data_IF_954236573847
#
_entry.id   IF_954236573847
#
_cell.length_a   1.000
_cell.length_b   1.000
_cell.length_c   1.000
_cell.angle_alpha   90.00
_cell.angle_beta   90.00
_cell.angle_gamma   90.00
#
_symmetry.space_group_name_H-M   'P 1'
#
loop_
_entity.id
_entity.type
_entity.pdbx_description
1 polymer ?
#
# COMPACT_ATOMS: atom_id res chain seq x y z
N UNK A 1 -62.12 24.79 29.77
CA UNK A 1 -61.91 25.36 28.17
C UNK A 1 -60.58 24.90 27.70
N UNK A 2 -60.43 24.10 26.50
CA UNK A 2 -59.16 24.47 26.26
C UNK A 2 -58.66 25.59 25.36
N UNK A 3 -57.96 26.37 25.94
CA UNK A 3 -57.31 27.95 25.17
C UNK A 3 -56.47 27.84 23.98
N UNK A 4 -56.61 28.86 23.46
CA UNK A 4 -55.76 29.02 21.97
C UNK A 4 -54.17 28.74 22.21
N UNK A 5 -53.85 29.46 23.60
CA UNK A 5 -52.69 29.05 24.43
C UNK A 5 -52.62 27.74 24.45
N UNK A 6 -53.09 26.92 24.97
CA UNK A 6 -52.96 25.20 24.96
C UNK A 6 -52.98 24.81 23.17
N UNK A 7 -53.63 24.95 22.35
CA UNK A 7 -54.12 24.53 21.03
C UNK A 7 -51.94 24.66 20.71
N UNK A 8 -51.25 26.18 20.62
CA UNK A 8 -50.11 26.75 20.37
C UNK A 8 -49.23 25.88 20.63
N UNK A 9 -49.35 25.52 22.00
CA UNK A 9 -48.15 24.47 22.75
C UNK A 9 -48.43 23.23 22.00
N UNK A 10 -49.13 22.87 21.97
CA UNK A 10 -49.51 21.35 21.54
C UNK A 10 -49.06 21.08 20.22
N UNK A 11 -49.32 22.14 18.86
CA UNK A 11 -48.55 22.45 17.77
C UNK A 11 -46.74 22.59 17.86
N UNK A 12 -46.54 22.84 18.78
CA UNK A 12 -44.73 22.80 19.10
C UNK A 12 -44.37 21.83 19.96
N UNK A 13 -45.23 21.30 20.44
CA UNK A 13 -45.06 19.23 21.11
C UNK A 13 -44.89 18.23 20.40
N UNK A 14 -46.35 18.24 19.60
CA UNK A 14 -46.48 17.14 18.94
C UNK A 14 -45.80 17.42 17.47
N UNK A 15 -45.04 16.09 17.21
CA UNK A 15 -44.82 15.64 15.78
C UNK A 15 -45.58 15.64 14.57
N UNK A 16 -45.80 16.62 13.65
CA UNK A 16 -46.60 15.81 12.32
C UNK A 16 -46.53 14.86 11.64
N UNK A 17 -47.27 14.44 11.10
CA UNK A 17 -46.57 13.00 9.42
C UNK A 17 -45.79 14.02 8.78
N UNK A 18 -45.44 14.73 8.52
CA UNK A 18 -44.81 15.13 8.11
C UNK A 18 -42.78 14.97 8.46
N UNK A 19 -43.03 15.51 9.64
CA UNK A 19 -41.95 15.31 10.81
C UNK A 19 -41.07 13.47 10.51
N UNK A 20 -42.83 12.50 10.44
CA UNK A 20 -42.16 11.36 10.74
C UNK A 20 -41.71 10.60 9.80
N UNK A 21 -42.03 11.19 8.06
CA UNK A 21 -41.44 10.85 6.88
C UNK A 21 -40.09 10.65 6.64
N UNK A 22 -39.02 11.25 7.52
CA UNK A 22 -38.01 11.28 7.48
C UNK A 22 -37.06 10.28 8.35
N UNK A 23 -38.10 9.04 9.16
CA UNK A 23 -37.05 8.42 9.73
C UNK A 23 -37.52 7.24 9.28
N UNK A 24 -36.74 5.98 9.52
CA UNK A 24 -37.03 5.07 8.95
C UNK A 24 -38.52 3.77 9.88
N UNK A 25 -38.88 3.23 8.53
CA UNK A 25 -40.35 2.32 9.13
C UNK A 25 -39.93 1.20 9.60
N UNK A 26 -40.37 0.21 10.06
CA UNK A 26 -40.13 -1.21 10.59
C UNK A 26 -39.93 -1.87 9.31
N UNK A 27 -40.35 -1.73 8.16
CA UNK A 27 -40.55 -2.75 6.83
C UNK A 27 -39.37 -1.88 6.08
N UNK A 28 -38.38 -0.64 6.33
CA UNK A 28 -37.41 -0.15 6.13
C UNK A 28 -36.10 -0.92 6.57
N UNK A 29 -36.20 -1.25 7.71
CA UNK A 29 -35.80 -2.38 8.34
C UNK A 29 -35.49 -4.00 7.65
N UNK A 30 -36.79 -4.01 7.77
CA UNK A 30 -36.36 -5.64 7.07
C UNK A 30 -36.14 -5.46 5.91
N UNK A 31 -36.09 -4.61 4.47
CA UNK A 31 -35.91 -4.62 3.41
C UNK A 31 -34.31 -4.35 3.93
N UNK A 32 -33.82 -3.61 4.71
CA UNK A 32 -31.86 -3.98 5.04
C UNK A 32 -31.76 -5.20 5.43
N UNK A 33 -32.49 -5.92 6.34
CA UNK A 33 -31.76 -7.22 6.70
C UNK A 33 -31.89 -8.35 5.38
N UNK A 34 -33.24 -8.43 5.00
CA UNK A 34 -33.52 -9.38 3.81
C UNK A 34 -32.35 -9.06 2.55
N UNK A 35 -31.29 -7.51 2.66
CA UNK A 35 -30.24 -7.53 1.50
C UNK A 35 -28.96 -7.53 2.17
N UNK A 36 -28.81 -8.11 3.54
CA UNK A 36 -27.79 -7.85 4.35
C UNK A 36 -27.08 -9.44 3.57
N UNK A 37 -27.38 -10.24 3.67
CA UNK A 37 -27.14 -11.73 3.85
C UNK A 37 -26.11 -12.10 2.58
N UNK A 38 -26.23 -11.49 1.59
CA UNK A 38 -25.54 -11.97 0.14
C UNK A 38 -24.56 -10.96 -0.49
N UNK A 39 -24.96 -9.71 -0.31
CA UNK A 39 -24.35 -8.48 -1.70
C UNK A 39 -23.47 -7.92 -0.70
N UNK A 40 -23.06 -7.71 -0.03
CA UNK A 40 -22.25 -7.04 0.51
C UNK A 40 -20.79 -7.60 1.44
N UNK A 41 -19.56 -7.17 1.04
CA UNK A 41 -18.66 -7.43 2.22
C UNK A 41 -18.70 -6.54 3.29
N UNK A 42 -18.78 -8.00 4.40
CA UNK A 42 -18.14 -7.30 5.24
C UNK A 42 -16.75 -6.86 5.78
N UNK A 43 -16.51 -6.15 7.27
CA UNK A 43 -14.54 -5.98 7.49
C UNK A 43 -13.91 -6.64 7.12
N UNK A 44 -14.42 -8.09 7.58
CA UNK A 44 -13.53 -9.44 7.55
C UNK A 44 -13.20 -9.85 6.22
N UNK A 45 -14.28 -10.10 5.65
CA UNK A 45 -14.15 -10.02 4.24
C UNK A 45 -13.01 -9.45 3.50
N UNK A 46 -12.76 -7.82 3.60
CA UNK A 46 -11.98 -6.93 3.35
C UNK A 46 -9.98 -7.08 3.76
N UNK A 47 -10.32 -7.62 5.06
CA UNK A 47 -8.73 -8.02 5.94
C UNK A 47 -7.73 -8.72 4.72
N UNK A 48 -8.33 -9.93 3.88
CA UNK A 48 -7.55 -9.92 3.11
C UNK A 48 -6.48 -9.51 1.87
N UNK A 49 -7.07 -8.61 1.84
CA UNK A 49 -6.80 -7.59 0.57
C UNK A 49 -5.63 -6.66 1.39
N UNK A 50 -4.24 -6.45 0.29
CA UNK A 50 -3.19 -5.50 0.53
C UNK A 50 -3.36 -4.42 0.63
N UNK A 51 -3.49 -3.55 1.60
CA UNK A 51 -3.46 -1.85 0.99
C UNK A 51 -2.34 -1.38 0.80
N UNK A 52 -2.52 -0.11 0.60
CA UNK A 52 -1.50 1.07 0.02
C UNK A 52 -0.23 0.96 0.93
N UNK A 53 -0.24 0.70 1.79
CA UNK A 53 0.59 1.08 3.17
C UNK A 53 1.67 -0.57 2.86
N UNK A 54 0.49 -1.50 2.55
CA UNK A 54 1.49 -2.65 2.36
C UNK A 54 2.62 -2.78 1.16
N UNK A 55 1.94 -1.88 0.06
CA UNK A 55 2.60 -1.27 -1.18
C UNK A 55 3.80 -0.87 -1.21
N UNK A 56 3.55 0.31 -0.27
CA UNK A 56 4.58 0.97 0.23
C UNK A 56 5.81 -0.01 0.71
N UNK A 57 5.71 -0.39 1.55
CA UNK A 57 6.88 -0.86 2.21
C UNK A 57 7.05 -2.48 1.34
N UNK A 58 6.86 -2.68 0.79
CA UNK A 58 7.48 -3.49 -0.35
C UNK A 58 8.35 -2.86 -1.28
N UNK A 59 7.49 -2.01 -1.87
CA UNK A 59 8.07 -0.51 -2.64
C UNK A 59 9.52 -0.17 -1.86
N UNK A 60 9.85 -0.24 -0.81
CA UNK A 60 10.66 0.60 0.05
C UNK A 60 11.92 -0.57 0.12
N UNK A 61 11.47 -1.65 0.96
CA UNK A 61 11.99 -3.33 0.63
C UNK A 61 13.03 -2.67 -0.82
N UNK A 62 12.33 -3.16 -1.67
CA UNK A 62 12.96 -3.42 -3.39
C UNK A 62 14.21 -2.33 -3.11
N UNK A 63 13.64 -1.21 -2.92
CA UNK A 63 14.75 0.07 -3.09
C UNK A 63 16.00 0.05 -2.31
N UNK A 64 15.55 -0.89 -1.24
CA UNK A 64 16.86 -0.73 -0.52
C UNK A 64 17.66 -2.00 -0.76
N UNK A 65 17.09 -3.28 -1.43
CA UNK A 65 18.26 -3.96 -1.85
C UNK A 65 18.89 -3.31 -3.11
N UNK A 66 18.10 -2.35 -4.46
CA UNK A 66 18.63 -2.99 -5.28
C UNK A 66 19.82 -1.43 -5.42
N UNK A 67 19.39 -0.81 -4.11
CA UNK A 67 21.00 0.16 -3.59
C UNK A 67 22.10 -0.68 -3.23
N UNK A 68 21.62 -1.57 -2.33
CA UNK A 68 22.57 -2.14 -2.06
C UNK A 68 23.28 -3.55 -3.09
N UNK A 69 22.77 -3.64 -4.09
CA UNK A 69 23.06 -4.26 -5.52
C UNK A 69 24.06 -2.99 -6.08
N UNK A 70 23.76 -1.72 -6.11
CA UNK A 70 24.34 -0.76 -7.30
C UNK A 70 25.48 -0.64 -6.26
N UNK A 71 25.76 -0.88 -4.63
CA UNK A 71 27.03 -0.17 -4.17
C UNK A 71 28.05 -1.75 -4.67
N UNK A 72 27.61 -2.97 -4.80
CA UNK A 72 28.23 -4.26 -4.67
C UNK A 72 28.79 -3.76 -6.54
N UNK A 73 27.98 -3.16 -7.34
CA UNK A 73 28.25 -3.39 -8.68
C UNK A 73 29.82 -2.61 -9.10
N UNK A 74 29.61 -1.48 -8.15
CA UNK A 74 30.69 -0.15 -7.98
C UNK A 74 31.89 -0.62 -7.27
N UNK A 75 31.96 -2.04 -6.19
CA UNK A 75 33.14 -2.26 -6.06
C UNK A 75 34.11 -3.64 -6.90
N UNK A 76 32.75 -4.08 -7.48
CA UNK A 76 32.98 -4.84 -8.76
C UNK A 76 33.80 -4.43 -9.84
N UNK A 77 33.32 -2.73 -10.47
CA UNK A 77 33.70 -2.14 -11.25
C UNK A 77 35.24 -1.95 -11.21
N UNK A 78 35.36 -1.49 -9.69
CA UNK A 78 36.78 -0.85 -9.22
C UNK A 78 37.64 -2.08 -9.39
N UNK A 79 37.32 -3.62 -8.55
CA UNK A 79 38.56 -4.39 -8.80
C UNK A 79 38.36 -5.00 -10.44
N UNK A 80 37.59 -4.83 -11.37
CA UNK A 80 38.09 -4.69 -12.62
C UNK A 80 39.28 -3.96 -13.47
N UNK A 81 38.91 -2.64 -13.02
CA UNK A 81 40.05 -1.43 -13.32
C UNK A 81 41.64 -2.34 -12.80
N UNK A 82 41.11 -2.45 -11.40
CA UNK A 82 42.19 -2.89 -10.66
C UNK A 82 43.07 -4.37 -11.46
N UNK A 83 41.99 -4.96 -11.72
CA UNK A 83 42.68 -6.38 -12.57
C UNK A 83 43.48 -6.09 -14.12
N UNK A 84 42.96 -5.47 -14.65
CA UNK A 84 43.47 -4.77 -16.19
C UNK A 84 45.06 -3.67 -16.24
N UNK A 85 44.94 -2.92 -14.64
CA UNK A 85 46.63 -2.71 -14.55
C UNK A 85 47.37 -3.86 -13.99
N UNK A 86 46.84 -4.69 -13.46
CA UNK A 86 47.67 -5.93 -13.27
C UNK A 86 48.06 -6.66 -14.44
N UNK A 87 47.03 -6.55 -15.51
CA UNK A 87 47.53 -7.87 -16.49
C UNK A 87 47.91 -7.35 -17.64
N UNK A 88 48.40 -5.81 -17.86
CA UNK A 88 49.33 -4.80 -18.36
C UNK A 88 50.57 -4.60 -17.56
N UNK A 89 50.48 -5.04 -16.42
CA UNK A 89 51.94 -4.71 -15.63
C UNK A 89 52.54 -6.29 -15.61
N UNK A 90 51.68 -7.10 -15.74
CA UNK A 90 51.89 -8.74 -15.82
C UNK A 90 52.84 -9.05 -17.12
N UNK A 91 51.83 -8.32 -18.35
CA UNK A 91 52.75 -8.24 -19.74
C UNK A 91 54.20 -7.76 -19.99
N UNK A 92 54.53 -6.41 -19.18
CA UNK A 92 55.41 -5.97 -19.35
C UNK A 92 56.09 -6.90 -18.48
N UNK A 93 56.37 -7.65 -17.17
CA UNK A 93 57.29 -7.92 -16.77
C UNK A 93 57.46 -9.53 -17.54
N UNK A 94 56.30 -10.42 -18.19
CA UNK A 94 56.63 -11.43 -18.94
C UNK A 94 57.68 -11.10 -20.02
N UNK A 95 57.04 -9.75 -21.13
CA UNK A 95 58.32 -9.66 -22.03
C UNK A 95 59.65 -9.64 -21.34
N UNK A 96 59.93 -8.73 -20.19
CA UNK A 96 60.78 -8.78 -19.76
C UNK A 96 61.84 -9.37 -19.37
N UNK A 97 61.39 -10.56 -18.61
CA UNK A 97 61.72 -12.12 -18.24
C UNK A 97 61.75 -13.35 -18.81
N UNK A 98 61.20 -12.71 -20.18
CA UNK A 98 60.91 -14.06 -21.19
C UNK A 98 60.21 -15.03 -20.64
N UNK A 99 59.64 -15.25 -19.30
CA UNK A 99 58.51 -15.98 -18.99
C UNK A 99 57.50 -16.03 -19.87
N UNK A 100 56.84 -17.11 -20.05
CA UNK A 100 56.02 -17.22 -21.31
C UNK A 100 54.35 -16.88 -20.51
N UNK A 101 53.51 -16.57 -20.99
CA UNK A 101 51.92 -16.08 -20.43
C UNK A 101 51.41 -17.32 -19.64
N UNK A 102 50.98 -17.22 -18.59
CA UNK A 102 49.95 -17.98 -17.72
C UNK A 102 49.45 -18.91 -19.02
N UNK A 103 49.00 -19.89 -19.31
CA UNK A 103 47.08 -20.33 -19.87
C UNK A 103 46.42 -20.90 -18.79
N UNK A 104 45.16 -20.21 -18.88
CA UNK A 104 43.77 -20.13 -18.54
C UNK A 104 43.54 -21.47 -18.95
#
# INVERSE_FOLDING_TARGET
MITDADVTKLKKTFATKDDLKKFATKDDLKALEARQDKKFATKDDLKIYATKNDMIDFKDTILHEIKGLREEVTIVIGYKDQIEDIDYRVERLEKHTKIPPIAL
#
